data_IF_305894102229
#
_entry.id   IF_305894102229
#
_cell.length_a   1.000
_cell.length_b   1.000
_cell.length_c   1.000
_cell.angle_alpha   90.00
_cell.angle_beta   90.00
_cell.angle_gamma   90.00
#
_symmetry.space_group_name_H-M   'P 1'
#
loop_
_entity.id
_entity.type
_entity.pdbx_description
1 polymer ?
#
# COMPACT_ATOMS: atom_id res chain seq x y z
N UNK A 1 -14.84 -23.85 22.04
CA UNK A 1 -14.05 -22.54 21.67
C UNK A 1 -12.58 -21.97 21.21
N UNK A 2 -11.88 -22.17 20.06
CA UNK A 2 -10.72 -21.10 19.86
C UNK A 2 -10.82 -20.27 20.66
N UNK A 3 -9.61 -19.88 21.12
CA UNK A 3 -8.91 -18.74 21.51
C UNK A 3 -8.43 -17.72 20.61
N UNK A 4 -8.82 -16.55 19.87
CA UNK A 4 -7.88 -15.99 18.83
C UNK A 4 -7.72 -14.99 19.36
N UNK A 5 -6.48 -14.52 18.63
CA UNK A 5 -5.72 -13.13 19.18
C UNK A 5 -6.46 -11.91 17.87
N UNK A 6 -6.74 -11.11 19.01
CA UNK A 6 -7.00 -9.63 18.37
C UNK A 6 -6.35 -9.28 16.89
N UNK A 7 -7.19 -9.30 15.78
CA UNK A 7 -6.38 -9.15 14.59
C UNK A 7 -5.32 -7.97 13.91
N UNK A 8 -5.82 -6.66 15.26
CA UNK A 8 -5.31 -5.60 14.83
C UNK A 8 -4.07 -5.67 15.91
N UNK A 9 -4.15 -6.39 16.89
CA UNK A 9 -3.05 -6.22 17.92
C UNK A 9 -1.99 -7.53 17.46
N UNK A 10 -2.40 -8.45 17.17
CA UNK A 10 -1.56 -9.12 16.11
C UNK A 10 -0.33 -8.54 15.08
N UNK A 11 -1.19 -7.50 14.61
CA UNK A 11 -0.33 -6.67 13.62
C UNK A 11 0.09 -5.23 14.02
N UNK A 12 -0.47 -4.94 14.92
CA UNK A 12 0.78 -3.82 15.55
C UNK A 12 2.26 -3.86 15.21
N UNK A 13 2.75 -2.49 14.87
CA UNK A 13 4.66 -2.84 14.65
C UNK A 13 4.98 -3.19 13.15
N UNK A 14 3.83 -3.81 13.22
CA UNK A 14 3.99 -4.50 11.29
C UNK A 14 3.35 -4.21 10.13
N UNK A 15 2.00 -4.08 9.58
CA UNK A 15 1.03 -3.71 8.77
C UNK A 15 0.28 -2.62 9.64
N UNK A 16 -0.32 -2.49 11.17
CA UNK A 16 -0.89 -1.88 11.55
C UNK A 16 -0.17 -0.47 12.70
N UNK A 17 -0.49 0.58 12.78
CA UNK A 17 0.09 1.90 13.50
C UNK A 17 -0.69 2.00 14.80
N UNK A 18 -0.20 2.51 15.61
CA UNK A 18 -0.58 3.23 17.05
C UNK A 18 -2.15 4.07 16.78
N UNK A 19 -3.10 4.16 17.37
CA UNK A 19 -3.93 5.38 17.02
C UNK A 19 -3.70 6.25 18.22
N UNK A 20 -3.17 6.02 19.41
CA UNK A 20 -2.20 7.59 20.46
C UNK A 20 -0.99 7.12 19.76
N UNK A 21 -0.61 8.45 19.50
CA UNK A 21 0.66 8.99 19.03
C UNK A 21 1.80 9.80 19.95
N UNK A 22 2.11 9.47 21.24
CA UNK A 22 2.82 10.73 21.81
C UNK A 22 3.90 9.80 23.11
N UNK A 23 4.56 10.29 23.61
CA UNK A 23 5.55 9.57 24.49
C UNK A 23 5.82 10.86 25.90
N UNK A 24 5.64 10.21 26.80
CA UNK A 24 5.62 10.53 28.12
C UNK A 24 6.44 9.22 29.52
N UNK A 25 7.14 9.72 30.09
CA UNK A 25 7.71 9.08 31.26
C UNK A 25 7.22 8.93 32.42
N UNK A 26 7.01 10.15 32.80
CA UNK A 26 6.94 10.57 34.06
C UNK A 26 4.95 10.23 34.38
N UNK A 27 4.13 11.38 33.30
CA UNK A 27 3.26 11.23 33.42
C UNK A 27 2.04 10.26 32.15
N UNK A 28 2.93 9.18 31.92
CA UNK A 28 1.85 8.17 31.06
C UNK A 28 0.52 7.34 31.85
N UNK A 29 0.61 7.36 32.87
CA UNK A 29 -0.74 6.90 33.22
C UNK A 29 -1.51 8.07 33.43
N UNK A 30 -1.49 9.16 33.41
CA UNK A 30 -2.19 10.43 33.65
C UNK A 30 -2.79 10.54 32.29
N UNK A 31 -2.38 10.37 31.13
CA UNK A 31 -2.16 10.27 29.75
C UNK A 31 -3.22 9.50 29.02
N UNK A 32 -2.89 8.37 30.04
CA UNK A 32 -3.47 7.13 29.45
C UNK A 32 -5.45 7.32 29.52
N UNK A 33 -5.37 7.54 31.04
CA UNK A 33 -6.83 7.80 31.81
C UNK A 33 -7.75 9.02 30.66
N UNK A 34 -6.50 9.80 30.41
CA UNK A 34 -7.07 11.32 29.68
C UNK A 34 -7.41 10.45 28.03
N UNK A 35 -7.01 10.01 27.51
CA UNK A 35 -6.92 9.46 26.35
C UNK A 35 -8.30 8.36 26.55
N UNK A 36 -8.34 7.89 27.43
CA UNK A 36 -9.50 6.81 27.49
C UNK A 36 -10.82 7.83 27.96
N UNK A 37 -10.89 9.03 28.72
CA UNK A 37 -12.06 10.07 28.72
C UNK A 37 -12.42 10.90 27.81
N UNK A 38 -11.38 11.07 26.64
CA UNK A 38 -11.45 11.40 25.42
C UNK A 38 -12.09 10.90 24.57
N UNK A 39 -11.80 9.42 24.40
CA UNK A 39 -12.46 8.36 23.18
C UNK A 39 -13.87 8.36 23.42
N UNK A 40 -13.71 7.85 25.09
CA UNK A 40 -15.69 7.67 25.40
C UNK A 40 -16.27 8.59 25.30
N UNK A 41 -15.80 10.11 25.63
CA UNK A 41 -16.54 11.25 25.25
C UNK A 41 -17.32 12.01 24.00
N UNK A 42 -15.91 11.72 23.02
CA UNK A 42 -16.14 11.45 21.36
C UNK A 42 -17.14 10.62 21.12
N UNK A 43 -16.72 9.43 21.25
CA UNK A 43 -17.61 8.04 20.80
C UNK A 43 -19.01 8.18 21.07
N UNK A 44 -19.80 8.96 22.21
CA UNK A 44 -20.90 8.78 22.97
C UNK A 44 -21.34 10.42 22.26
N UNK A 45 -21.05 11.53 21.96
CA UNK A 45 -21.51 12.60 21.49
C UNK A 45 -21.81 12.19 20.05
N UNK A 46 -20.73 11.89 19.15
CA UNK A 46 -20.40 12.17 17.61
C UNK A 46 -21.06 10.65 17.24
N UNK A 47 -22.12 10.10 17.99
CA UNK A 47 -22.12 8.53 17.17
C UNK A 47 -23.40 8.62 16.10
N UNK A 48 -23.73 9.48 16.26
CA UNK A 48 -24.71 9.55 15.22
C UNK A 48 -23.90 10.17 13.73
N UNK A 49 -22.07 10.40 13.51
CA UNK A 49 -21.98 10.95 12.51
C UNK A 49 -21.26 9.50 11.71
N UNK A 50 -21.21 8.46 12.65
CA UNK A 50 -20.40 7.29 12.34
C UNK A 50 -18.59 7.30 12.70
N UNK A 51 -18.17 7.39 14.16
CA UNK A 51 -16.57 7.70 13.85
C UNK A 51 -15.98 6.06 13.46
N UNK A 52 -15.00 6.10 12.61
CA UNK A 52 -13.95 4.46 12.81
C UNK A 52 -13.48 4.73 13.76
N UNK A 53 -12.69 5.87 13.95
CA UNK A 53 -11.33 5.92 14.45
C UNK A 53 -11.40 7.02 14.95
N UNK A 54 -10.78 6.81 16.56
CA UNK A 54 -10.06 8.48 16.94
C UNK A 54 -8.64 8.38 17.24
N UNK A 55 -7.64 8.93 16.99
CA UNK A 55 -6.47 9.18 16.72
C UNK A 55 -5.85 10.56 17.74
N UNK A 56 -4.94 10.20 18.65
CA UNK A 56 -4.59 11.55 19.64
C UNK A 56 -3.22 11.58 19.24
N UNK A 57 -2.89 12.52 19.02
CA UNK A 57 -1.32 12.64 18.84
C UNK A 57 -1.26 14.38 20.17
N UNK A 58 -0.42 13.81 20.88
CA UNK A 58 0.09 15.17 22.07
C UNK A 58 1.30 15.55 21.93
N UNK A 59 1.76 16.99 21.89
CA UNK A 59 2.57 17.63 22.17
C UNK A 59 2.58 18.21 23.30
N UNK A 60 3.89 18.75 24.28
CA UNK A 60 3.88 18.82 25.60
C UNK A 60 2.46 19.69 25.90
N UNK A 61 2.02 20.80 25.35
CA UNK A 61 0.67 21.33 25.93
C UNK A 61 -0.19 21.39 25.37
N UNK A 62 -0.08 20.48 23.55
CA UNK A 62 -1.10 20.43 22.69
C UNK A 62 -1.74 19.22 22.39
N UNK A 63 -2.92 18.90 22.59
CA UNK A 63 -3.48 17.64 22.54
C UNK A 63 -4.19 17.65 20.65
N UNK A 64 -3.93 17.01 19.87
CA UNK A 64 -4.18 16.96 18.23
C UNK A 64 -5.18 15.49 18.42
N UNK A 65 -6.93 15.80 18.25
CA UNK A 65 -7.50 15.04 18.30
C UNK A 65 -7.63 14.98 16.83
N UNK A 66 -7.59 13.46 16.17
CA UNK A 66 -8.08 13.36 14.68
C UNK A 66 -9.42 12.45 14.76
N UNK A 67 -9.95 12.28 14.14
CA UNK A 67 -11.44 11.88 14.06
C UNK A 67 -11.99 11.64 12.47
N UNK A 68 -11.83 10.33 12.82
CA UNK A 68 -11.96 9.63 11.30
C UNK A 68 -13.35 9.51 11.22
N UNK A 69 -14.25 9.91 10.02
CA UNK A 69 -15.57 9.86 10.43
C UNK A 69 -16.10 9.53 8.66
N UNK A 70 -18.02 9.07 8.66
CA UNK A 70 -18.44 8.61 7.90
C UNK A 70 -19.02 9.95 7.39
N UNK A 71 -19.43 10.63 7.97
CA UNK A 71 -20.37 11.88 7.95
C UNK A 71 -19.55 13.64 8.27
N UNK A 72 -18.78 13.44 8.00
CA UNK A 72 -18.31 14.99 8.30
C UNK A 72 -18.73 15.96 8.26
N UNK A 73 -19.70 16.04 7.42
CA UNK A 73 -21.39 17.36 7.60
C UNK A 73 -21.50 17.19 8.97
N UNK A 74 -21.83 16.46 10.14
CA UNK A 74 -22.05 16.15 11.17
C UNK A 74 -21.80 17.00 12.18
N UNK A 75 -20.12 16.34 11.49
CA UNK A 75 -19.18 16.94 12.95
C UNK A 75 -19.18 18.36 12.59
N UNK A 76 -18.83 18.83 11.50
CA UNK A 76 -18.60 20.21 11.66
C UNK A 76 -19.51 21.18 11.89
N UNK A 77 -20.82 21.03 11.73
CA UNK A 77 -22.23 21.56 11.81
C UNK A 77 -22.22 22.46 10.84
N UNK A 78 -23.59 23.46 11.59
CA UNK A 78 -23.73 24.91 10.29
C UNK A 78 -22.49 26.04 10.65
N UNK A 79 -21.74 26.31 9.20
CA UNK A 79 -20.51 27.41 9.70
C UNK A 79 -19.43 27.15 11.06
N UNK A 80 -19.43 25.63 10.80
CA UNK A 80 -18.16 25.22 12.21
C UNK A 80 -18.51 25.30 13.25
N UNK A 81 -19.57 25.83 14.02
CA UNK A 81 -20.14 25.87 15.33
C UNK A 81 -19.73 24.74 16.10
N UNK A 82 -20.29 23.45 15.55
CA UNK A 82 -20.27 22.32 15.90
C UNK A 82 -18.89 21.87 16.47
N UNK A 83 -17.75 22.32 15.75
CA UNK A 83 -16.42 21.91 16.25
C UNK A 83 -16.15 23.05 17.47
N UNK A 84 -16.34 24.35 17.48
CA UNK A 84 -16.05 25.23 18.36
C UNK A 84 -16.32 24.83 19.76
N UNK A 85 -17.83 24.33 20.17
CA UNK A 85 -18.45 23.65 20.86
C UNK A 85 -17.70 22.65 21.35
N UNK A 86 -17.37 21.49 20.74
CA UNK A 86 -16.56 19.86 20.95
C UNK A 86 -15.07 20.57 21.08
N UNK A 87 -14.54 21.38 20.74
CA UNK A 87 -13.27 22.37 20.98
C UNK A 87 -12.98 22.81 22.69
N UNK A 88 -13.85 23.37 22.96
CA UNK A 88 -14.86 23.98 24.24
C UNK A 88 -14.60 22.99 25.14
N UNK A 89 -15.53 22.19 25.30
CA UNK A 89 -16.08 20.74 25.84
C UNK A 89 -14.48 19.79 26.06
N UNK A 90 -13.92 19.55 24.54
CA UNK A 90 -12.86 18.64 25.37
C UNK A 90 -11.47 19.41 25.70
N UNK A 91 -11.27 20.68 25.80
CA UNK A 91 -10.42 22.07 26.80
C UNK A 91 -10.52 21.43 27.86
N UNK A 92 -11.70 21.79 28.02
CA UNK A 92 -12.46 21.48 29.69
C UNK A 92 -12.76 20.27 30.57
N UNK A 93 -12.02 18.91 29.47
CA UNK A 93 -11.89 17.95 29.67
C UNK A 93 -10.22 17.77 30.53
N UNK A 94 -9.65 17.96 29.59
CA UNK A 94 -8.11 17.83 29.31
C UNK A 94 -7.49 19.36 30.35
N UNK A 95 -8.08 19.87 30.43
CA UNK A 95 -7.54 21.36 30.99
C UNK A 95 -5.95 21.59 30.24
N UNK A 96 -6.13 21.30 28.69
CA UNK A 96 -4.97 22.01 27.65
C UNK A 96 -5.68 22.27 26.76
N UNK A 97 -4.59 22.74 25.57
CA UNK A 97 -5.53 23.59 24.20
C UNK A 97 -5.61 21.97 23.63
N UNK A 98 -6.48 21.95 22.88
CA UNK A 98 -7.13 20.93 22.09
C UNK A 98 -7.14 21.27 20.69
N UNK A 99 -6.76 20.41 19.61
CA UNK A 99 -6.91 20.93 18.11
C UNK A 99 -7.46 19.41 17.65
N UNK A 100 -8.56 19.64 16.94
CA UNK A 100 -10.00 18.86 16.22
C UNK A 100 -9.37 18.93 14.97
N UNK A 101 -9.14 17.45 14.61
CA UNK A 101 -9.10 17.69 12.79
C UNK A 101 -10.01 16.29 12.60
N UNK A 102 -10.86 16.29 11.45
CA UNK A 102 -11.86 15.21 10.99
C UNK A 102 -11.09 15.43 10.26
N UNK A 103 -11.34 13.90 9.92
CA UNK A 103 -10.84 13.21 8.56
C UNK A 103 -12.31 12.20 7.93
N UNK A 104 -12.50 12.53 6.71
CA UNK A 104 -13.33 12.11 6.18
C UNK A 104 -12.94 10.57 5.57
N UNK A 105 -13.96 9.07 5.56
CA UNK A 105 -13.66 7.97 5.62
C UNK A 105 -14.23 7.73 4.24
N UNK A 106 -13.52 8.11 2.71
CA UNK A 106 -14.16 7.74 1.52
C UNK A 106 -15.22 6.45 1.35
N UNK A 107 -14.63 5.53 1.94
CA UNK A 107 -15.73 4.34 1.61
C UNK A 107 -15.92 3.56 3.39
N UNK A 108 -17.05 4.27 3.66
CA UNK A 108 -17.62 3.52 4.50
C UNK A 108 -17.75 2.20 5.13
N UNK A 109 -18.07 1.67 3.76
CA UNK A 109 -18.62 0.12 3.69
C UNK A 109 -17.38 -0.97 3.58
N UNK A 110 -16.06 -0.02 3.51
CA UNK A 110 -14.71 -1.27 3.89
C UNK A 110 -14.15 -1.11 5.10
N UNK A 111 -15.15 -0.33 6.13
CA UNK A 111 -14.09 0.14 7.68
C UNK A 111 -14.95 -0.92 8.15
N UNK A 112 -14.52 -1.88 8.76
CA UNK A 112 -14.71 -3.30 9.87
C UNK A 112 -15.75 -2.10 11.02
N UNK A 113 -15.45 -1.33 11.86
CA UNK A 113 -16.03 -0.24 12.76
C UNK A 113 -17.68 0.00 12.65
N UNK A 114 -17.38 0.63 11.03
CA UNK A 114 -18.64 1.35 10.08
C UNK A 114 -19.60 0.16 10.45
N UNK A 115 -19.47 -0.69 9.73
CA UNK A 115 -20.31 -2.09 9.15
C UNK A 115 -20.72 -2.95 10.20
N UNK A 116 -20.18 -2.77 10.98
CA UNK A 116 -20.49 -3.40 12.89
C UNK A 116 -21.65 -2.67 13.64
N UNK A 117 -21.41 -1.67 13.49
CA UNK A 117 -21.96 -0.33 14.10
C UNK A 117 -23.56 0.12 13.06
N UNK A 118 -23.56 -0.52 11.99
CA UNK A 118 -24.60 -0.32 10.87
C UNK A 118 -25.20 -1.18 11.37
N UNK A 119 -24.91 -2.76 11.46
CA UNK A 119 -25.53 -4.29 11.62
C UNK A 119 -26.31 -3.87 12.75
N UNK A 120 -25.90 -3.36 13.84
CA UNK A 120 -25.94 -2.98 15.38
C UNK A 120 -27.00 -2.49 14.80
N UNK A 121 -27.12 -1.08 14.68
CA UNK A 121 -28.16 -0.29 14.64
C UNK A 121 -29.83 -1.16 14.17
N UNK A 122 -28.83 -1.74 12.92
CA UNK A 122 -30.40 -2.84 11.43
C UNK A 122 -31.07 -3.23 12.72
N UNK A 123 -30.05 -4.13 13.92
CA UNK A 123 -31.05 -5.20 14.31
C UNK A 123 -31.54 -4.53 15.45
N UNK A 124 -31.29 -3.52 15.96
CA UNK A 124 -32.03 -2.71 17.06
C UNK A 124 -33.43 -2.42 16.47
N UNK A 125 -33.32 -2.04 15.39
CA UNK A 125 -34.51 -2.04 14.53
C UNK A 125 -35.68 -3.06 13.97
N UNK A 126 -34.96 -4.14 14.69
CA UNK A 126 -35.69 -5.71 14.33
C UNK A 126 -35.74 -5.96 13.19
N UNK A 127 -34.55 -5.64 12.35
CA UNK A 127 -34.45 -6.10 10.90
C UNK A 127 -33.93 -7.44 11.10
N UNK A 128 -34.44 -8.30 9.93
CA UNK A 128 -34.01 -9.84 10.33
C UNK A 128 -32.37 -10.00 9.94
N UNK A 129 -31.76 -10.45 10.99
CA UNK A 129 -30.10 -10.36 11.29
C UNK A 129 -29.70 -11.17 9.91
N UNK A 130 -30.09 -12.27 9.36
CA UNK A 130 -29.81 -13.02 7.94
C UNK A 130 -29.84 -11.71 6.74
N UNK A 131 -30.54 -10.85 6.94
CA UNK A 131 -30.69 -9.76 5.57
C UNK A 131 -29.69 -8.63 6.35
N UNK A 132 -29.85 -8.04 7.09
CA UNK A 132 -28.61 -7.39 7.48
C UNK A 132 -27.09 -7.56 7.38
N UNK A 133 -26.85 -9.11 7.79
CA UNK A 133 -25.52 -9.64 7.58
C UNK A 133 -24.98 -9.80 6.06
N UNK A 134 -26.15 -9.90 5.26
CA UNK A 134 -26.09 -10.41 3.65
C UNK A 134 -26.30 -9.02 3.05
N UNK A 135 -26.98 -8.12 3.39
CA UNK A 135 -26.83 -6.97 2.65
C UNK A 135 -25.29 -6.28 2.83
N UNK A 136 -24.64 -6.29 3.93
CA UNK A 136 -23.59 -5.84 4.46
C UNK A 136 -22.60 -6.55 3.56
N UNK A 137 -22.38 -7.66 3.90
CA UNK A 137 -21.19 -8.61 2.72
C UNK A 137 -21.45 -8.26 1.67
N UNK A 138 -22.54 -7.90 0.56
CA UNK A 138 -22.55 -7.54 -0.85
C UNK A 138 -22.22 -6.09 -0.69
N UNK A 139 -22.52 -5.11 -0.03
CA UNK A 139 -21.69 -3.59 -0.17
C UNK A 139 -20.64 -3.53 0.30
N UNK A 140 -19.70 -4.35 1.49
CA UNK A 140 -18.44 -4.23 1.21
C UNK A 140 -17.60 -4.49 0.30
N UNK A 141 -18.11 -5.89 -0.15
CA UNK A 141 -17.64 -6.64 -1.58
C UNK A 141 -17.41 -5.69 -2.56
N UNK A 142 -18.84 -5.21 -3.24
CA UNK A 142 -18.95 -3.81 -4.31
C UNK A 142 -18.09 -2.92 -4.36
N UNK A 143 -18.31 -2.23 -2.88
CA UNK A 143 -16.87 -0.94 -2.64
C UNK A 143 -15.56 -1.51 -2.41
N UNK A 144 -15.28 -2.63 -2.97
CA UNK A 144 -13.65 -3.27 -3.08
C UNK A 144 -12.87 -4.13 -2.24
N UNK A 145 -13.75 -4.74 -0.95
CA UNK A 145 -13.23 -5.21 -0.36
C UNK A 145 -12.78 -6.86 -0.60
N UNK A 146 -11.66 -7.32 -0.39
CA UNK A 146 -11.32 -8.68 -1.56
C UNK A 146 -11.70 -9.88 -0.60
N UNK A 147 -12.27 -9.41 1.02
CA UNK A 147 -13.04 -10.42 1.48
C UNK A 147 -13.75 -10.30 3.05
N UNK A 148 -14.26 -10.40 3.58
CA UNK A 148 -15.20 -10.26 4.63
C UNK A 148 -15.95 -11.16 5.58
N UNK A 149 -15.77 -11.38 6.56
CA UNK A 149 -16.16 -12.09 7.74
C UNK A 149 -17.35 -11.37 8.96
N UNK A 150 -18.26 -11.36 8.59
CA UNK A 150 -19.31 -10.88 9.90
C UNK A 150 -20.07 -11.97 10.89
N UNK A 151 -19.13 -12.24 11.81
CA UNK A 151 -20.30 -13.04 13.49
C UNK A 151 -21.27 -12.20 14.17
N UNK A 152 -22.23 -12.81 14.32
CA UNK A 152 -23.31 -12.09 15.16
C UNK A 152 -23.74 -13.38 16.14
N UNK A 153 -23.35 -13.01 17.32
CA UNK A 153 -23.65 -14.04 18.67
C UNK A 153 -24.94 -13.23 19.74
N UNK A 154 -25.51 -14.49 20.06
CA UNK A 154 -26.61 -13.77 21.02
C UNK A 154 -27.39 -14.40 20.66
N UNK A 155 -28.83 -13.84 21.43
CA UNK A 155 -30.31 -14.43 21.22
C UNK A 155 -31.00 -13.61 19.60
N UNK A 156 -30.05 -14.55 18.35
CA UNK A 156 -30.65 -14.04 17.30
C UNK A 156 -32.15 -14.19 16.99
N UNK A 157 -32.67 -13.22 16.71
CA UNK A 157 -34.36 -13.28 16.26
C UNK A 157 -35.15 -13.78 17.67
N UNK A 158 -34.68 -12.86 18.83
CA UNK A 158 -35.37 -13.58 20.03
C UNK A 158 -35.52 -14.84 20.37
N UNK A 159 -35.19 -15.71 20.08
CA UNK A 159 -34.82 -17.01 20.50
C UNK A 159 -34.56 -17.39 21.72
N UNK A 160 -34.98 -17.81 22.57
CA UNK A 160 -34.47 -18.65 24.32
C UNK A 160 -33.12 -18.47 24.13
N UNK A 161 -32.29 -19.61 23.29
CA UNK A 161 -31.15 -19.97 23.16
C UNK A 161 -30.12 -18.85 22.12
N UNK A 162 -28.58 -19.15 23.27
CA UNK A 162 -28.00 -17.55 22.16
C UNK A 162 -27.32 -18.46 21.34
N UNK A 163 -27.34 -17.87 20.39
CA UNK A 163 -26.73 -18.92 18.98
C UNK A 163 -25.32 -17.72 18.37
N UNK A 164 -24.33 -18.22 17.71
CA UNK A 164 -23.88 -17.54 16.60
C UNK A 164 -23.45 -18.23 15.50
N UNK A 165 -23.77 -17.35 14.33
CA UNK A 165 -24.02 -17.29 13.10
C UNK A 165 -23.08 -16.39 12.35
N UNK A 166 -22.37 -16.83 11.63
CA UNK A 166 -20.96 -15.61 10.36
C UNK A 166 -21.34 -16.73 9.02
N UNK A 167 -21.30 -15.01 8.18
CA UNK A 167 -21.02 -15.14 7.09
C UNK A 167 -19.54 -14.82 6.99
N UNK A 168 -18.92 -15.93 5.73
CA UNK A 168 -17.63 -14.58 5.45
C UNK A 168 -17.78 -15.09 4.13
N UNK A 169 -17.24 -14.01 3.27
CA UNK A 169 -17.42 -14.55 1.73
C UNK A 169 -15.85 -13.69 1.25
N UNK A 170 -14.91 -14.15 0.05
CA UNK A 170 -13.77 -13.78 -0.33
C UNK A 170 -12.87 -13.91 0.67
N UNK A 171 -11.82 -13.78 0.43
CA UNK A 171 -10.44 -14.32 1.81
C UNK A 171 -10.49 -13.34 2.86
N UNK A 172 -10.37 -14.45 3.71
CA UNK A 172 -9.81 -13.23 5.14
C UNK A 172 -8.37 -14.14 5.55
N UNK A 173 -7.19 -14.44 5.05
CA UNK A 173 -5.68 -14.39 6.01
C UNK A 173 -5.56 -14.06 7.39
N UNK A 174 -6.28 -14.73 7.79
CA UNK A 174 -5.93 -14.22 9.79
C UNK A 174 -4.78 -14.05 10.38
N UNK A 175 -3.53 -15.46 9.72
CA UNK A 175 -2.17 -16.18 10.17
C UNK A 175 -1.44 -15.16 9.55
N UNK A 176 -1.70 -14.63 8.39
CA UNK A 176 -0.78 -13.66 6.95
C UNK A 176 -0.76 -11.87 7.65
N UNK A 177 0.48 -11.72 8.52
CA UNK A 177 0.71 -10.52 8.91
C UNK A 177 0.82 -9.37 8.13
N UNK A 178 1.01 -9.73 6.57
CA UNK A 178 1.20 -8.64 5.25
C UNK A 178 -0.54 -8.58 4.94
N UNK A 179 -1.22 -8.99 5.65
CA UNK A 179 -2.97 -8.88 5.03
C UNK A 179 -3.43 -7.68 5.98
N UNK A 180 -3.73 -6.35 5.16
CA UNK A 180 -4.80 -5.20 6.02
C UNK A 180 -5.51 -6.09 6.37
N UNK A 181 -6.02 -6.43 7.79
CA UNK A 181 -7.20 -6.83 8.27
C UNK A 181 -7.32 -5.97 9.11
N UNK A 182 -8.93 -5.17 8.84
CA UNK A 182 -9.67 -4.42 9.70
C UNK A 182 -10.35 -5.06 10.44
N UNK A 183 -10.80 -4.37 11.78
CA UNK A 183 -11.25 -5.49 13.06
C UNK A 183 -12.34 -4.36 13.20
N UNK A 184 -13.73 -4.59 13.28
CA UNK A 184 -14.68 -3.93 14.66
C UNK A 184 -15.90 -5.09 14.95
N UNK A 185 -16.24 -3.98 16.33
CA UNK A 185 -17.18 -5.18 16.94
C UNK A 185 -18.28 -4.08 17.65
N UNK A 186 -19.00 -3.92 17.39
CA UNK A 186 -21.06 -3.64 17.85
C UNK A 186 -21.36 -4.19 18.84
N UNK A 187 -21.85 -3.94 19.00
CA UNK A 187 -23.22 -4.51 20.30
C UNK A 187 -24.85 -3.78 20.09
N UNK A 188 -25.32 -4.87 19.65
CA UNK A 188 -26.82 -4.44 19.83
C UNK A 188 -27.95 -4.36 20.66
N UNK A 189 -27.91 -3.36 21.11
CA UNK A 189 -28.92 -3.58 22.55
C UNK A 189 -30.50 -3.65 21.83
N UNK A 190 -31.18 -4.96 22.07
CA UNK A 190 -32.50 -5.58 21.70
C UNK A 190 -32.91 -5.72 23.18
N UNK A 191 -34.00 -5.94 23.03
CA UNK A 191 -35.37 -5.95 24.17
C UNK A 191 -34.75 -7.62 25.14
N UNK A 192 -34.40 -8.20 23.93
CA UNK A 192 -34.24 -9.97 24.68
C UNK A 192 -32.63 -10.32 24.95
N UNK A 193 -32.02 -8.64 24.96
CA UNK A 193 -30.27 -8.84 25.78
C UNK A 193 -29.40 -8.22 24.23
N UNK A 194 -28.45 -8.54 24.95
CA UNK A 194 -27.39 -8.10 24.01
C UNK A 194 -27.00 -8.72 22.51
N UNK A 195 -26.88 -8.48 21.38
CA UNK A 195 -26.39 -9.33 20.01
C UNK A 195 -24.97 -8.71 20.07
N UNK A 196 -24.04 -9.43 19.93
CA UNK A 196 -22.40 -9.25 19.77
C UNK A 196 -22.48 -9.34 18.14
N UNK A 197 -21.95 -8.25 17.72
CA UNK A 197 -21.03 -7.51 16.29
C UNK A 197 -19.98 -8.17 15.77
N UNK A 198 -19.24 -8.69 15.42
CA UNK A 198 -17.45 -8.41 14.89
C UNK A 198 -17.82 -8.97 13.81
N UNK A 199 -16.78 -8.18 13.37
CA UNK A 199 -16.50 -7.68 11.35
C UNK A 199 -15.15 -7.99 10.92
N UNK A 200 -14.88 -8.50 10.46
CA UNK A 200 -12.95 -8.46 9.75
C UNK A 200 -13.42 -8.40 8.30
N UNK A 201 -12.74 -7.17 7.77
CA UNK A 201 -12.71 -6.68 6.12
C UNK A 201 -11.20 -7.33 5.86
N UNK A 202 -10.89 -8.03 4.86
CA UNK A 202 -9.38 -7.88 4.48
C UNK A 202 -9.23 -6.82 3.09
N UNK A 203 -8.61 -6.00 2.72
CA UNK A 203 -8.94 -4.75 2.29
C UNK A 203 -7.69 -5.11 1.08
N UNK A 204 -6.38 -6.29 1.23
CA UNK A 204 -5.34 -6.86 0.35
C UNK A 204 -4.41 -6.69 1.10
N UNK A 205 -3.00 -7.29 0.62
CA UNK A 205 -1.81 -7.07 1.25
C UNK A 205 -1.42 -5.84 1.43
N UNK A 206 -0.81 -5.19 2.56
CA UNK A 206 0.31 -4.32 2.30
C UNK A 206 1.83 -4.54 1.87
N UNK A 207 1.79 -4.72 0.87
CA UNK A 207 2.91 -4.40 0.30
C UNK A 207 3.57 -3.01 1.38
N UNK A 208 4.70 -3.41 2.07
CA UNK A 208 4.83 -2.79 2.38
C UNK A 208 6.16 -1.59 1.08
N UNK A 209 5.95 -0.29 1.39
CA UNK A 209 6.38 0.46 0.29
C UNK A 209 7.76 1.17 0.33
N UNK A 210 8.36 -0.18 0.86
CA UNK A 210 10.01 -0.04 0.47
C UNK A 210 10.34 -0.36 -0.78
N UNK A 211 9.49 -1.20 -1.42
CA UNK A 211 9.50 -0.96 -2.68
C UNK A 211 9.21 -0.68 -4.25
N UNK A 212 8.41 0.25 -3.54
CA UNK A 212 7.74 1.66 -5.07
C UNK A 212 8.41 2.52 -5.41
N UNK A 213 9.20 2.43 -5.15
CA UNK A 213 10.87 3.23 -6.00
C UNK A 213 11.75 2.16 -7.11
N UNK A 214 11.35 1.04 -7.22
CA UNK A 214 11.48 0.07 -8.56
C UNK A 214 10.92 -0.31 -9.44
N UNK A 215 9.52 0.43 -9.61
CA UNK A 215 8.78 -0.04 -10.63
C UNK A 215 9.50 0.24 -12.08
N UNK A 216 10.66 0.08 -12.34
CA UNK A 216 10.95 0.09 -14.02
C UNK A 216 11.04 -1.43 -14.74
N UNK A 217 10.34 -1.05 -15.58
CA UNK A 217 10.20 -1.92 -16.41
C UNK A 217 10.86 -2.99 -17.30
N UNK A 218 12.28 -2.75 -16.26
CA UNK A 218 13.50 -3.53 -17.29
C UNK A 218 13.89 -4.58 -16.05
N UNK A 219 13.25 -4.66 -14.93
CA UNK A 219 13.56 -5.58 -14.02
C UNK A 219 13.08 -6.99 -14.41
N UNK A 220 13.75 -8.42 -14.59
CA UNK A 220 12.97 -9.66 -14.14
C UNK A 220 12.39 -9.81 -13.16
N UNK A 221 10.89 -10.12 -13.24
CA UNK A 221 10.05 -10.48 -12.13
C UNK A 221 10.02 -11.45 -11.17
N UNK A 222 10.59 -12.83 -12.32
CA UNK A 222 10.64 -14.17 -11.89
C UNK A 222 12.12 -14.72 -12.97
N UNK A 223 12.34 -15.59 -11.72
CA UNK A 223 14.07 -16.16 -12.08
C UNK A 223 14.24 -17.38 -11.89
N UNK A 224 14.73 -18.54 -13.00
CA UNK A 224 14.71 -19.83 -12.38
C UNK A 224 15.71 -19.86 -11.61
N UNK A 225 16.86 -18.92 -11.17
CA UNK A 225 17.73 -19.25 -10.01
C UNK A 225 17.76 -18.07 -9.84
N UNK A 226 17.85 -17.46 -7.99
CA UNK A 226 18.25 -15.99 -7.44
C UNK A 226 19.44 -15.95 -7.36
N UNK A 227 20.66 -16.53 -7.44
CA UNK A 227 22.07 -16.35 -7.20
C UNK A 227 22.51 -17.22 -8.86
N UNK A 228 22.91 -16.38 -10.01
CA UNK A 228 23.63 -16.99 -10.93
C UNK A 228 25.31 -16.51 -11.20
N UNK A 229 26.02 -17.39 -11.70
CA UNK A 229 27.09 -16.64 -12.38
C UNK A 229 26.52 -15.76 -13.35
N UNK A 230 27.95 -14.11 -13.15
CA UNK A 230 27.13 -13.10 -14.45
C UNK A 230 27.48 -13.33 -15.62
N UNK A 231 27.96 -14.54 -16.07
CA UNK A 231 28.11 -14.48 -16.83
C UNK A 231 29.76 -14.36 -17.95
N UNK A 232 29.98 -14.83 -19.10
CA UNK A 232 31.38 -14.14 -19.45
C UNK A 232 31.09 -13.09 -20.44
N UNK A 233 31.69 -11.82 -20.46
CA UNK A 233 31.84 -10.73 -20.86
C UNK A 233 32.72 -11.03 -22.80
N UNK A 234 33.81 -11.82 -22.91
CA UNK A 234 34.37 -12.26 -24.02
C UNK A 234 33.74 -12.24 -25.01
N UNK A 235 34.60 -12.01 -26.31
CA UNK A 235 33.76 -12.26 -27.40
C UNK A 235 32.84 -11.13 -28.27
N UNK A 236 32.54 -11.51 -29.24
CA UNK A 236 31.55 -10.48 -30.43
C UNK A 236 30.50 -11.15 -29.71
N UNK A 237 29.32 -10.57 -30.50
CA UNK A 237 27.58 -10.86 -30.14
C UNK A 237 27.85 -11.63 -31.70
N UNK A 238 27.01 -12.75 -31.17
CA UNK A 238 26.48 -13.24 -32.13
C UNK A 238 25.20 -13.21 -32.85
N UNK A 239 24.16 -12.97 -31.46
CA UNK A 239 22.86 -12.27 -31.87
C UNK A 239 22.49 -10.64 -31.31
N UNK A 240 21.25 -10.27 -31.73
CA UNK A 240 21.23 -8.49 -31.84
C UNK A 240 21.72 -8.14 -32.32
N UNK A 241 23.01 -8.31 -33.36
CA UNK A 241 23.45 -7.20 -33.85
C UNK A 241 23.11 -6.05 -34.70
N UNK A 242 22.40 -7.29 -35.49
CA UNK A 242 21.05 -6.21 -36.16
C UNK A 242 19.78 -5.47 -35.84
N UNK A 243 19.93 -4.28 -36.72
CA UNK A 243 18.04 -4.15 -36.40
C UNK A 243 16.93 -4.82 -36.61
N UNK A 244 16.29 -4.69 -35.90
CA UNK A 244 14.90 -5.90 -36.52
C UNK A 244 13.63 -4.84 -36.53
N UNK A 245 13.53 -3.91 -35.33
CA UNK A 245 12.55 -3.02 -35.37
C UNK A 245 12.74 -1.66 -36.03
N UNK A 246 13.49 -0.78 -35.60
CA UNK A 246 13.83 0.28 -35.88
C UNK A 246 14.73 0.64 -37.21
N UNK A 247 14.15 2.08 -37.80
CA UNK A 247 15.20 2.24 -38.55
C UNK A 247 16.59 2.90 -38.40
N UNK A 248 16.86 3.04 -36.97
CA UNK A 248 18.02 3.62 -36.22
C UNK A 248 18.47 2.56 -35.04
N UNK A 249 19.59 2.72 -34.49
CA UNK A 249 20.02 2.18 -33.27
C UNK A 249 21.28 2.35 -32.68
N UNK A 250 21.35 2.31 -31.41
CA UNK A 250 22.53 2.28 -30.51
C UNK A 250 23.37 1.11 -30.32
N UNK A 251 24.47 0.73 -30.41
CA UNK A 251 25.42 -0.55 -30.88
C UNK A 251 26.04 -0.32 -29.77
N UNK A 252 26.66 -1.15 -28.93
CA UNK A 252 27.80 -1.74 -28.42
C UNK A 252 29.23 -1.80 -29.09
N UNK A 253 30.23 -0.53 -28.97
CA UNK A 253 31.03 -0.82 -29.40
C UNK A 253 32.16 -1.93 -28.33
N UNK A 254 31.97 -1.43 -27.27
CA UNK A 254 32.84 -2.75 -26.46
C UNK A 254 31.77 -3.44 -25.93
N UNK A 255 32.92 -4.67 -24.94
CA UNK A 255 31.99 -5.48 -23.70
C UNK A 255 31.89 -5.01 -22.37
N UNK A 256 30.67 -4.76 -21.57
CA UNK A 256 30.48 -4.02 -20.40
C UNK A 256 28.91 -4.67 -19.69
N UNK A 257 29.13 -4.43 -18.65
CA UNK A 257 27.78 -4.67 -17.70
C UNK A 257 27.07 -3.52 -18.02
N UNK A 258 25.69 -3.51 -18.25
CA UNK A 258 24.33 -2.81 -17.90
C UNK A 258 23.68 -2.79 -16.97
N UNK A 259 23.94 -1.83 -15.90
CA UNK A 259 22.88 -1.91 -14.99
C UNK A 259 21.58 -1.91 -15.63
N UNK A 260 20.55 -1.77 -14.74
CA UNK A 260 18.64 -1.37 -14.88
C UNK A 260 19.11 0.29 -14.55
N UNK A 261 19.56 -0.03 -13.89
CA UNK A 261 19.71 2.17 -13.70
C UNK A 261 20.30 2.70 -14.71
N UNK A 262 21.27 2.14 -15.42
CA UNK A 262 21.75 2.86 -16.79
C UNK A 262 20.72 3.00 -17.78
N UNK A 263 20.16 1.23 -18.13
CA UNK A 263 19.52 0.97 -18.75
C UNK A 263 18.03 1.92 -19.46
N UNK A 264 17.45 1.97 -18.06
CA UNK A 264 16.23 3.17 -17.71
C UNK A 264 16.53 4.56 -18.23
N UNK A 265 17.80 5.47 -17.74
CA UNK A 265 18.37 6.67 -17.80
C UNK A 265 18.30 6.56 -19.08
N UNK A 266 18.96 5.77 -19.56
CA UNK A 266 19.16 6.22 -21.60
C UNK A 266 17.90 6.35 -21.89
N UNK A 267 16.72 5.64 -21.61
CA UNK A 267 14.89 5.25 -22.12
C UNK A 267 14.89 6.79 -21.76
N UNK A 268 14.68 6.94 -20.92
CA UNK A 268 14.23 7.75 -20.28
C UNK A 268 14.77 9.47 -20.89
N UNK A 269 15.81 9.35 -20.82
CA UNK A 269 16.45 10.54 -21.71
C UNK A 269 16.42 10.50 -23.28
N UNK A 270 16.37 9.64 -24.23
CA UNK A 270 15.87 9.84 -25.61
C UNK A 270 14.26 10.11 -25.54
N UNK A 271 13.18 9.45 -24.59
CA UNK A 271 12.33 9.94 -24.36
C UNK A 271 11.69 10.83 -24.13
N UNK A 272 12.23 11.66 -23.66
CA UNK A 272 12.07 12.92 -23.30
C UNK A 272 12.57 13.97 -24.24
N UNK A 273 13.47 13.62 -25.17
CA UNK A 273 14.13 14.31 -26.28
C UNK A 273 13.23 14.19 -27.11
N UNK A 274 12.75 13.38 -27.67
CA UNK A 274 11.58 13.10 -28.90
C UNK A 274 10.14 13.60 -28.42
N UNK A 275 9.69 13.67 -27.35
CA UNK A 275 8.91 14.08 -26.61
C UNK A 275 7.62 12.67 -27.05
N UNK A 276 6.78 13.25 -27.82
CA UNK A 276 5.89 12.32 -28.43
C UNK A 276 5.90 11.61 -29.79
N UNK A 277 7.27 11.98 -30.33
CA UNK A 277 7.75 11.30 -31.91
C UNK A 277 8.30 10.01 -31.86
N UNK A 278 7.95 9.23 -32.84
CA UNK A 278 8.30 7.85 -32.67
C UNK A 278 7.86 6.87 -31.67
N UNK A 279 8.50 5.96 -32.49
CA UNK A 279 8.80 4.51 -31.49
C UNK A 279 10.48 4.46 -30.81
N UNK A 280 10.39 3.50 -29.36
CA UNK A 280 11.95 3.11 -28.87
C UNK A 280 11.66 1.88 -28.38
N UNK A 281 12.49 0.80 -29.04
CA UNK A 281 12.21 -0.42 -28.31
C UNK A 281 13.95 -0.64 -27.40
N UNK A 282 13.77 -0.95 -26.72
CA UNK A 282 15.14 -1.71 -25.73
C UNK A 282 15.36 -3.41 -25.88
N UNK A 283 16.25 -3.31 -26.70
CA UNK A 283 17.17 -4.48 -27.06
C UNK A 283 17.79 -5.43 -25.79
N UNK A 284 18.49 -4.58 -25.10
CA UNK A 284 19.01 -5.39 -24.03
C UNK A 284 17.89 -5.84 -22.47
N UNK A 285 17.65 -6.49 -21.80
CA UNK A 285 16.83 -6.56 -20.55
C UNK A 285 18.14 -6.99 -19.71
N UNK A 286 18.19 -6.75 -18.20
CA UNK A 286 19.01 -6.76 -17.30
C UNK A 286 18.47 -8.43 -16.90
N UNK A 287 19.28 -9.38 -17.06
CA UNK A 287 18.96 -10.99 -17.12
C UNK A 287 19.71 -11.27 -16.03
N UNK A 288 21.33 -10.37 -15.52
CA UNK A 288 21.67 -11.33 -14.13
C UNK A 288 21.80 -10.60 -12.90
N UNK A 289 21.63 -11.18 -12.22
CA UNK A 289 21.81 -10.70 -10.41
C UNK A 289 23.33 -10.44 -10.78
N UNK A 290 23.49 -9.30 -9.92
CA UNK A 290 24.53 -8.84 -8.76
C UNK A 290 24.25 -9.11 -7.35
N UNK A 291 24.96 -10.22 -6.62
CA UNK A 291 24.99 -9.85 -5.79
C UNK A 291 26.02 -9.27 -4.56
N UNK A 292 25.94 -8.86 -3.57
CA UNK A 292 26.57 -7.13 -2.95
C UNK A 292 26.86 -8.41 -1.41
N UNK A 293 27.74 -8.06 -0.81
CA UNK A 293 28.01 -8.78 0.73
C UNK A 293 28.45 -7.51 1.51
N UNK A 294 28.16 -7.88 2.58
CA UNK A 294 28.38 -6.49 3.98
C UNK A 294 29.87 -6.39 3.90
N UNK A 295 30.42 -5.69 4.20
CA UNK A 295 32.02 -5.41 4.60
C UNK A 295 32.74 -6.13 5.56
N UNK A 296 31.55 -6.60 6.62
CA UNK A 296 32.29 -7.33 7.63
C UNK A 296 32.09 -9.11 7.22
N UNK A 297 31.91 -9.43 6.11
CA UNK A 297 31.35 -10.79 5.94
C UNK A 297 33.10 -12.23 5.65
N UNK A 298 33.40 -12.79 6.53
CA UNK A 298 34.11 -13.71 6.40
C UNK A 298 34.25 -13.89 5.51
N UNK A 299 35.43 -14.61 5.10
CA UNK A 299 35.76 -15.54 3.60
C UNK A 299 35.31 -16.72 3.48
N UNK A 300 34.52 -17.42 2.76
CA UNK A 300 33.88 -18.69 2.55
C UNK A 300 32.33 -18.37 2.56
N UNK A 301 31.70 -17.35 3.17
CA UNK A 301 30.34 -17.67 2.78
C UNK A 301 29.84 -17.29 1.85
N UNK A 302 29.89 -17.85 0.49
CA UNK A 302 29.26 -17.82 -0.73
C UNK A 302 28.93 -16.74 -1.32
N UNK A 303 28.08 -16.64 -1.83
CA UNK A 303 27.52 -15.84 -2.84
C UNK A 303 26.16 -14.88 -1.68
N UNK A 304 26.94 -13.22 -1.97
CA UNK A 304 25.33 -12.61 -1.28
C UNK A 304 24.16 -12.18 -1.66
N UNK A 305 23.44 -11.09 -1.19
CA UNK A 305 21.90 -11.31 -1.61
C UNK A 305 21.86 -10.60 -3.04
N UNK A 306 21.34 -10.58 -3.74
CA UNK A 306 20.56 -10.11 -5.27
C UNK A 306 20.35 -8.46 -4.91
N UNK A 307 21.26 -7.68 -5.41
CA UNK A 307 20.90 -6.26 -5.00
C UNK A 307 20.78 -5.54 -6.52
N UNK A 308 21.15 -5.65 -7.23
CA UNK A 308 20.68 -5.36 -8.63
C UNK A 308 21.00 -6.38 -9.63
N UNK A 309 20.29 -5.97 -11.24
CA UNK A 309 20.12 -6.80 -12.41
C UNK A 309 21.18 -5.90 -13.17
N UNK A 310 21.72 -6.84 -14.09
CA UNK A 310 22.74 -6.08 -15.12
C UNK A 310 22.50 -7.08 -16.25
N UNK A 311 22.72 -6.22 -17.56
CA UNK A 311 22.78 -6.99 -18.46
C UNK A 311 24.24 -7.17 -19.11
N UNK A 312 24.52 -8.50 -19.56
CA UNK A 312 25.83 -8.46 -20.37
C UNK A 312 25.79 -8.54 -21.91
N UNK A 313 27.02 -7.23 -21.61
CA UNK A 313 27.56 -6.33 -22.93
C UNK A 313 28.46 -6.95 -24.16
N UNK A 314 28.18 -7.59 -25.00
CA UNK A 314 29.31 -7.86 -26.10
C UNK A 314 29.41 -7.09 -27.05
N UNK A 315 30.69 -6.60 -27.34
CA UNK A 315 30.88 -5.23 -29.08
C UNK A 315 29.63 -6.31 -29.46
N UNK A 316 29.33 -5.27 -30.95
CA UNK A 316 28.40 -5.55 -31.54
C UNK A 316 26.76 -5.57 -31.80
N UNK A 317 26.41 -5.59 -29.96
CA UNK A 317 25.07 -5.73 -29.71
C UNK A 317 24.63 -4.12 -29.53
N UNK A 318 23.37 -4.52 -30.51
CA UNK A 318 22.45 -3.37 -30.41
C UNK A 318 21.51 -3.35 -28.78
N UNK A 319 21.74 -1.83 -28.48
CA UNK A 319 21.07 -1.59 -27.10
C UNK A 319 19.74 -0.93 -27.16
N UNK A 320 19.36 -0.07 -28.09
CA UNK A 320 18.44 0.30 -28.25
C UNK A 320 17.99 0.40 -29.91
N UNK A 321 16.63 0.80 -30.07
CA UNK A 321 16.21 1.23 -32.23
C UNK A 321 15.36 2.35 -31.34
N UNK A 322 15.32 2.81 -32.80
CA UNK A 322 14.16 3.89 -32.96
C UNK A 322 13.74 3.86 -33.99
N UNK A 323 12.42 4.28 -34.47
CA UNK A 323 11.07 5.07 -35.45
C UNK A 323 10.44 5.74 -35.57
N UNK A 324 10.13 6.73 -36.66
CA UNK A 324 9.46 7.51 -36.33
C UNK A 324 10.15 8.87 -36.04
N UNK A 325 11.17 9.20 -36.35
CA UNK A 325 12.21 10.36 -36.40
C UNK A 325 13.16 10.67 -37.80
N UNK A 326 13.31 12.00 -37.82
CA UNK A 326 14.28 12.11 -38.51
C UNK A 326 15.85 11.60 -38.44
N UNK A 327 16.58 11.40 -38.89
CA UNK A 327 17.82 11.24 -38.82
C UNK A 327 18.98 12.14 -37.68
N UNK A 328 18.68 13.67 -37.88
CA UNK A 328 19.08 14.50 -36.93
C UNK A 328 18.37 14.08 -35.37
N UNK A 329 17.33 13.70 -35.65
CA UNK A 329 16.50 13.66 -33.76
C UNK A 329 17.05 12.82 -33.43
N UNK A 330 17.07 11.25 -34.10
CA UNK A 330 17.55 10.01 -33.80
C UNK A 330 19.18 10.43 -32.95
N UNK A 331 20.09 10.99 -34.02
CA UNK A 331 21.51 10.87 -33.81
C UNK A 331 21.62 11.42 -32.35
N UNK A 332 20.84 12.53 -32.47
CA UNK A 332 20.45 13.58 -30.97
C UNK A 332 20.45 13.06 -30.00
N UNK A 333 19.53 12.25 -30.15
CA UNK A 333 18.60 11.15 -28.84
C UNK A 333 19.62 10.39 -28.49
N UNK A 334 20.04 9.33 -29.77
CA UNK A 334 21.17 8.47 -29.05
C UNK A 334 22.68 8.99 -28.80
N UNK A 335 22.84 9.94 -29.03
CA UNK A 335 23.85 11.08 -28.22
C UNK A 335 23.94 11.11 -26.71
N UNK A 336 22.53 11.72 -26.12
CA UNK A 336 22.33 11.98 -24.89
C UNK A 336 22.14 10.78 -24.16
N UNK A 337 21.60 9.38 -25.07
CA UNK A 337 21.69 8.11 -24.64
C UNK A 337 22.92 7.38 -23.91
N UNK A 338 23.87 7.90 -24.83
CA UNK A 338 24.61 7.26 -25.03
C UNK A 338 26.52 7.89 -23.20
N UNK A 339 25.47 9.50 -23.13
CA UNK A 339 26.22 9.72 -22.10
C UNK A 339 25.84 9.23 -20.83
N UNK A 340 24.58 8.14 -20.67
CA UNK A 340 23.87 7.63 -19.61
C UNK A 340 24.81 6.06 -19.37
N UNK A 341 25.16 5.77 -20.19
CA UNK A 341 25.70 4.01 -20.55
C UNK A 341 27.27 4.29 -19.98
N UNK A 342 27.94 3.64 -19.56
CA UNK A 342 29.12 3.81 -19.32
C UNK A 342 30.21 2.76 -20.13
N UNK A 343 29.26 2.32 -21.40
CA UNK A 343 30.77 1.98 -22.56
C UNK A 343 30.10 2.53 -24.01
N UNK A 344 31.61 2.76 -24.99
CA UNK A 344 31.08 3.30 -26.07
C UNK A 344 30.14 2.67 -26.82
N UNK A 345 29.30 3.68 -27.69
CA UNK A 345 27.96 3.02 -28.54
C UNK A 345 28.36 3.61 -29.63
N UNK A 346 28.21 3.19 -30.47
CA UNK A 346 28.08 3.85 -32.23
C UNK A 346 26.50 4.18 -32.72
N UNK A 347 26.01 5.07 -33.34
CA UNK A 347 25.22 4.91 -34.16
C UNK A 347 25.21 4.28 -35.37
N UNK A 348 23.69 3.51 -35.21
CA UNK A 348 23.66 2.82 -36.77
C UNK A 348 22.68 3.07 -37.40
N UNK A 349 22.56 3.03 -38.93
CA UNK A 349 21.24 3.16 -39.64
C UNK A 349 20.85 2.13 -40.19
N UNK A 350 19.56 1.91 -40.66
CA UNK A 350 19.50 0.68 -41.51
C UNK A 350 19.83 1.27 -43.00
N UNK A 351 20.06 0.37 -43.64
CA UNK A 351 20.67 0.59 -45.34
C UNK A 351 19.42 0.49 -45.80
N UNK A 352 19.25 0.98 -46.74
CA UNK A 352 17.97 0.93 -47.91
C UNK A 352 18.57 -0.50 -48.57
N UNK A 353 17.43 -1.12 -48.97
CA UNK A 353 17.47 -2.17 -49.64
C UNK A 353 16.93 -1.67 -51.27
#
# INVERSE_FOLDING_TARGET
MGQKVHPIGFRLGISKGWNSRWYSEKNYAAFVHEDLKLRKFTKKKLFHAGISSIDIERTANKVKVIIRTARPGIVIGKRGSEIDVMKKQLAQLTGKVVDLEIVEVRKPDTDAQLVAENIALQLERRVSFRRAMKKSVTSSLRMGAKGIKIMCAGRLGGAEIARSEWYREGRVPLHTLRADIDYGQAEALTTFGIIGVKVLIYKGDVVTQRAAADDSAVIPKKVKFRKQQRGKRRGLAHRGSDLSFGNYGLQAIECGWLSTRQIEAARIAMTRFIKRGGKIWIRVFPDKPVTKKPAETRMGSGKGAPEDWVCVIKPGRILYEMEGVTEAIAREAFRLAAHKISLPTKFIKREAI
#
